data_IF_778027212450
#
_entry.id   IF_778027212450
#
_cell.length_a   1.000
_cell.length_b   1.000
_cell.length_c   1.000
_cell.angle_alpha   90.00
_cell.angle_beta   90.00
_cell.angle_gamma   90.00
#
_symmetry.space_group_name_H-M   'P 1'
#
loop_
_entity.id
_entity.type
_entity.pdbx_description
1 polymer ?
#
# COMPACT_ATOMS: atom_id res chain seq x y z
N UNK A 1 11.14 -22.20 -16.12
CA UNK A 1 12.44 -20.46 -15.76
C UNK A 1 10.98 -20.06 -15.14
N UNK A 2 10.35 -18.94 -15.83
CA UNK A 2 9.49 -17.65 -15.20
C UNK A 2 8.08 -18.46 -14.20
N UNK A 3 8.18 -19.91 -14.68
CA UNK A 3 7.05 -20.20 -13.37
C UNK A 3 7.73 -20.66 -11.92
N UNK A 4 9.09 -20.45 -11.85
CA UNK A 4 9.62 -20.56 -10.47
C UNK A 4 9.48 -19.25 -9.74
N UNK A 5 8.48 -19.22 -8.27
CA UNK A 5 8.52 -18.46 -7.16
C UNK A 5 9.74 -17.72 -7.10
N UNK A 6 10.63 -18.05 -7.03
CA UNK A 6 11.82 -17.41 -6.72
C UNK A 6 12.62 -15.59 -7.89
N UNK A 7 11.90 -16.78 -9.22
CA UNK A 7 12.47 -15.72 -10.46
C UNK A 7 11.09 -14.76 -10.38
N UNK A 8 9.70 -15.21 -10.38
CA UNK A 8 8.93 -14.11 -9.94
C UNK A 8 9.07 -12.98 -9.16
N UNK A 9 9.26 -13.14 -7.78
CA UNK A 9 9.99 -12.61 -7.00
C UNK A 9 11.19 -11.44 -7.12
N UNK A 10 12.34 -12.20 -7.96
CA UNK A 10 13.56 -11.24 -8.49
C UNK A 10 12.43 -10.12 -9.21
N UNK A 11 12.10 -10.95 -10.23
CA UNK A 11 11.53 -9.68 -10.95
C UNK A 11 10.51 -8.40 -10.70
N UNK A 12 9.39 -9.30 -9.63
CA UNK A 12 9.07 -8.16 -9.08
C UNK A 12 10.23 -7.13 -8.23
N UNK A 13 10.41 -7.73 -7.63
CA UNK A 13 12.09 -6.54 -6.41
C UNK A 13 12.40 -5.88 -7.76
N UNK A 14 12.92 -6.17 -8.66
CA UNK A 14 13.60 -5.26 -9.90
C UNK A 14 12.78 -4.20 -10.57
N UNK A 15 11.54 -4.49 -10.95
CA UNK A 15 10.22 -3.73 -10.95
C UNK A 15 10.06 -2.31 -10.60
N UNK A 16 9.66 -2.95 -9.10
CA UNK A 16 9.64 -2.35 -7.67
C UNK A 16 10.89 -1.24 -7.74
N UNK A 17 11.88 -1.60 -7.81
CA UNK A 17 12.62 -0.64 -7.78
C UNK A 17 13.03 0.41 -8.48
N UNK A 18 12.97 -0.25 -9.90
CA UNK A 18 12.49 0.58 -11.06
C UNK A 18 11.70 1.92 -10.89
N UNK A 19 10.60 1.39 -10.61
CA UNK A 19 9.35 2.04 -9.95
C UNK A 19 9.67 3.21 -9.24
N UNK A 20 10.39 2.91 -7.71
CA UNK A 20 10.65 3.60 -7.36
C UNK A 20 11.76 4.64 -7.65
N UNK A 21 12.71 4.16 -8.40
CA UNK A 21 14.36 5.13 -8.83
C UNK A 21 13.11 6.05 -10.03
N UNK A 22 11.80 5.47 -10.77
CA UNK A 22 11.40 6.65 -11.57
C UNK A 22 10.66 7.51 -10.64
N UNK A 23 9.84 7.01 -10.39
CA UNK A 23 9.42 8.00 -8.51
C UNK A 23 10.30 9.58 -8.45
N UNK A 24 11.53 8.77 -7.80
CA UNK A 24 12.36 9.71 -7.37
C UNK A 24 12.68 10.84 -8.06
N UNK A 25 13.40 10.17 -9.17
CA UNK A 25 13.79 11.13 -10.73
C UNK A 25 12.07 12.11 -10.69
N UNK A 26 11.22 11.58 -10.94
CA UNK A 26 10.02 12.46 -11.33
C UNK A 26 10.01 13.51 -10.15
N UNK A 27 10.47 13.10 -8.87
CA UNK A 27 10.18 14.19 -7.68
C UNK A 27 11.10 15.13 -7.53
N UNK A 28 12.71 15.21 -8.48
CA UNK A 28 13.23 15.75 -8.50
C UNK A 28 13.50 16.85 -9.62
N UNK A 29 13.14 15.99 -11.11
CA UNK A 29 12.62 16.43 -11.73
C UNK A 29 11.07 17.63 -11.83
N UNK A 30 10.42 17.42 -11.03
CA UNK A 30 9.15 18.16 -11.28
C UNK A 30 9.78 19.41 -10.01
N UNK A 31 10.78 19.12 -9.19
CA UNK A 31 11.12 20.89 -8.44
C UNK A 31 11.81 21.50 -9.63
N UNK A 32 12.38 21.29 -10.28
CA UNK A 32 12.97 22.13 -11.15
C UNK A 32 12.08 23.11 -12.18
N UNK A 33 11.48 24.14 -11.51
CA UNK A 33 10.40 24.87 -12.27
C UNK A 33 11.25 25.79 -13.44
N UNK A 34 12.12 25.58 -14.13
CA UNK A 34 13.07 25.79 -15.36
C UNK A 34 11.43 25.22 -16.50
N UNK A 35 10.88 26.36 -17.10
CA UNK A 35 9.86 26.10 -17.66
C UNK A 35 10.27 25.18 -18.98
N UNK A 36 10.97 25.71 -20.14
CA UNK A 36 11.15 25.32 -20.88
C UNK A 36 11.63 24.15 -21.67
N UNK A 37 11.72 22.87 -20.52
CA UNK A 37 11.75 21.86 -20.92
C UNK A 37 10.60 20.58 -20.91
N UNK A 38 9.17 21.15 -21.36
CA UNK A 38 7.97 20.58 -20.73
C UNK A 38 7.28 19.60 -21.70
N UNK A 39 7.45 19.34 -22.38
CA UNK A 39 7.84 18.30 -23.67
C UNK A 39 8.03 17.02 -23.04
N UNK A 40 9.39 16.65 -22.80
CA UNK A 40 10.34 15.45 -22.59
C UNK A 40 9.23 15.14 -20.83
N UNK A 41 8.93 16.08 -20.41
CA UNK A 41 8.55 15.90 -18.59
C UNK A 41 7.13 14.72 -18.75
N UNK A 42 6.59 15.17 -19.75
CA UNK A 42 4.99 14.67 -20.11
C UNK A 42 5.15 12.85 -20.68
N UNK A 43 6.17 12.60 -21.06
CA UNK A 43 6.28 11.56 -21.49
C UNK A 43 6.81 10.57 -20.01
N UNK A 44 8.11 11.05 -19.23
CA UNK A 44 7.85 10.59 -18.31
C UNK A 44 6.87 10.67 -17.44
N UNK A 45 5.98 11.71 -16.99
CA UNK A 45 4.99 11.34 -16.07
C UNK A 45 3.77 10.66 -16.54
N UNK A 46 3.89 10.06 -17.88
CA UNK A 46 2.40 9.38 -18.61
C UNK A 46 3.12 7.81 -17.95
N UNK A 47 4.64 7.51 -17.93
CA UNK A 47 5.17 5.93 -17.99
C UNK A 47 4.97 5.85 -16.27
N UNK A 48 5.22 6.91 -15.90
CA UNK A 48 4.88 6.49 -14.36
C UNK A 48 3.44 6.68 -13.99
N UNK A 49 2.24 7.14 -14.35
CA UNK A 49 0.81 6.91 -14.26
C UNK A 49 0.49 5.34 -14.82
N UNK A 50 1.40 5.01 -15.80
CA UNK A 50 1.03 3.49 -16.48
C UNK A 50 1.70 2.60 -15.58
N UNK A 51 2.63 2.47 -14.95
CA UNK A 51 3.71 1.65 -13.82
C UNK A 51 2.59 2.11 -12.66
N UNK A 52 2.21 3.01 -12.22
CA UNK A 52 0.99 2.98 -11.05
C UNK A 52 -0.20 2.54 -11.19
N UNK A 53 -0.79 2.68 -12.34
CA UNK A 53 -2.04 1.59 -12.62
C UNK A 53 -1.63 0.20 -12.84
N UNK A 54 -0.36 -0.32 -13.32
CA UNK A 54 0.02 -1.65 -13.42
C UNK A 54 0.14 -2.29 -11.93
N UNK A 55 0.46 -1.12 -10.97
CA UNK A 55 1.19 -1.62 -9.17
C UNK A 55 -0.27 -1.86 -8.91
N UNK A 56 -1.20 -0.66 -8.90
CA UNK A 56 -2.89 -1.09 -8.43
C UNK A 56 -3.42 -2.49 -8.85
N UNK A 57 -3.42 -2.40 -10.04
CA UNK A 57 -3.92 -3.72 -10.85
C UNK A 57 -3.19 -5.13 -10.20
N UNK A 58 -2.03 -5.46 -10.23
CA UNK A 58 -1.11 -6.34 -9.60
C UNK A 58 -1.75 -6.45 -8.03
N UNK A 59 -1.56 -5.67 -7.20
CA UNK A 59 -2.28 -5.91 -5.54
C UNK A 59 -3.59 -6.02 -5.96
N UNK A 60 -4.83 -5.53 -6.38
CA UNK A 60 -5.57 -6.11 -6.61
C UNK A 60 -5.90 -7.79 -6.89
N UNK A 61 -5.25 -8.31 -8.43
CA UNK A 61 -5.49 -9.38 -8.51
C UNK A 61 -4.62 -10.53 -7.71
N UNK A 62 -3.50 -10.05 -6.67
CA UNK A 62 -2.67 -11.14 -5.88
C UNK A 62 -4.16 -11.33 -4.70
N UNK A 63 -4.65 -9.98 -4.42
CA UNK A 63 -5.67 -9.87 -3.34
C UNK A 63 -7.02 -10.61 -3.58
N UNK A 64 -7.47 -10.56 -4.74
CA UNK A 64 -8.40 -11.29 -5.46
C UNK A 64 -8.60 -12.68 -5.58
N UNK A 65 -7.22 -13.05 -5.79
CA UNK A 65 -6.84 -14.27 -6.07
C UNK A 65 -7.35 -15.10 -5.19
N UNK A 66 -6.94 -14.67 -3.74
CA UNK A 66 -7.36 -15.49 -2.46
C UNK A 66 -8.91 -15.59 -2.03
N UNK A 67 -9.32 -14.61 -2.73
CA UNK A 67 -10.59 -14.82 -2.60
C UNK A 67 -11.57 -15.99 -3.55
N UNK A 68 -10.72 -16.11 -4.40
CA UNK A 68 -11.62 -16.95 -5.52
C UNK A 68 -12.05 -18.37 -4.85
N UNK A 69 -11.68 -18.63 -4.29
CA UNK A 69 -12.13 -19.85 -2.81
C UNK A 69 -13.36 -20.20 -2.61
N UNK A 70 -14.15 -18.78 -2.14
CA UNK A 70 -15.20 -18.25 -1.70
C UNK A 70 -16.41 -18.31 -2.70
N UNK A 71 -17.46 -19.05 -2.58
CA UNK A 71 -18.44 -18.78 -4.03
C UNK A 71 -19.19 -17.73 -3.71
N UNK A 72 -19.43 -16.50 -3.09
CA UNK A 72 -20.32 -15.53 -3.10
C UNK A 72 -19.81 -14.35 -3.52
N UNK A 73 -20.28 -13.38 -4.70
CA UNK A 73 -19.61 -12.98 -5.17
C UNK A 73 -19.95 -11.02 -4.01
N UNK A 74 -20.82 -10.91 -3.47
CA UNK A 74 -20.79 -9.49 -2.93
C UNK A 74 -20.60 -9.49 -1.29
N UNK A 75 -19.93 -11.29 -0.99
CA UNK A 75 -19.57 -10.81 0.38
C UNK A 75 -17.93 -10.92 -0.40
N UNK A 76 -17.57 -10.85 -1.30
CA UNK A 76 -16.06 -11.31 -1.60
C UNK A 76 -15.32 -9.87 -1.95
N UNK A 77 -16.29 -8.96 -2.27
CA UNK A 77 -15.98 -7.76 -2.53
C UNK A 77 -15.87 -6.45 -1.00
N UNK A 78 -16.63 -6.94 -0.69
CA UNK A 78 -17.06 -6.52 1.01
C UNK A 78 -15.97 -7.30 1.68
N UNK A 79 -15.37 -8.48 1.92
CA UNK A 79 -14.63 -9.29 2.52
C UNK A 79 -12.81 -8.25 1.86
N UNK A 80 -13.37 -8.13 0.83
CA UNK A 80 -11.37 -7.92 -0.04
C UNK A 80 -11.19 -6.55 0.18
N UNK A 81 -12.33 -5.61 0.30
CA UNK A 81 -11.94 -3.96 0.94
C UNK A 81 -11.43 -3.65 2.38
N UNK A 82 -12.00 -4.87 3.51
CA UNK A 82 -11.80 -4.68 4.54
C UNK A 82 -10.61 -5.71 5.18
N UNK A 83 -10.08 -6.58 4.44
CA UNK A 83 -9.28 -7.49 4.98
C UNK A 83 -8.12 -6.67 4.09
N UNK A 84 -8.16 -5.86 2.47
CA UNK A 84 -7.04 -4.89 2.08
C UNK A 84 -6.16 -4.48 3.32
N UNK A 85 -4.86 -4.59 3.12
CA UNK A 85 -4.33 -3.65 4.20
C UNK A 85 -4.22 -2.09 4.10
N UNK A 86 -4.20 -1.52 5.29
CA UNK A 86 -4.61 -0.34 5.16
C UNK A 86 -3.82 0.62 4.81
N UNK A 87 -2.53 -0.22 4.57
CA UNK A 87 -1.35 0.73 3.89
C UNK A 87 -1.65 0.51 2.46
N UNK A 88 -2.10 -0.80 1.41
CA UNK A 88 -2.12 -0.77 0.44
C UNK A 88 -3.50 -0.40 -0.30
N UNK A 89 -4.34 0.26 0.69
CA UNK A 89 -5.59 1.24 0.10
C UNK A 89 -4.89 2.86 0.02
N UNK A 90 -3.99 2.87 1.35
CA UNK A 90 -4.03 4.14 1.46
C UNK A 90 -2.96 4.56 0.40
N UNK A 91 -1.88 3.59 0.37
CA UNK A 91 -0.95 4.22 -1.39
C UNK A 91 -1.84 4.55 -2.36
N UNK A 92 -3.20 3.48 -2.53
CA UNK A 92 -3.99 3.93 -3.79
C UNK A 92 -4.62 4.88 -4.17
N UNK A 93 -5.01 5.44 -3.13
CA UNK A 93 -5.97 6.78 -2.44
C UNK A 93 -4.72 7.75 -2.81
N UNK A 94 -3.75 7.75 -2.57
CA UNK A 94 -2.68 8.95 -2.84
C UNK A 94 -2.49 8.78 -4.10
N UNK A 95 -2.12 7.86 -5.02
CA UNK A 95 -1.75 8.19 -6.32
C UNK A 95 -2.99 8.17 -7.02
N UNK A 96 -4.47 8.02 -6.83
CA UNK A 96 -5.39 8.50 -7.41
C UNK A 96 -5.57 10.17 -7.36
N UNK A 97 -5.06 10.25 -6.01
CA UNK A 97 -5.50 11.60 -5.68
C UNK A 97 -3.89 12.74 -6.45
N UNK A 98 -3.12 12.22 -6.86
CA UNK A 98 -1.84 12.83 -7.96
C UNK A 98 -2.66 12.73 -8.79
N UNK A 99 -3.18 11.91 -9.92
CA UNK A 99 -3.57 12.21 -11.24
C UNK A 99 -4.69 12.98 -11.40
N UNK A 100 -5.67 12.65 -10.27
CA UNK A 100 -6.66 13.93 -10.26
C UNK A 100 -6.43 15.13 -9.69
N UNK A 101 -5.31 15.54 -9.07
CA UNK A 101 -4.89 17.13 -9.08
C UNK A 101 -4.23 17.69 -9.80
N UNK A 102 -3.44 16.49 -10.68
CA UNK A 102 -3.01 16.93 -11.89
C UNK A 102 -3.76 17.11 -13.15
N UNK A 103 -4.64 16.58 -13.05
CA UNK A 103 -5.89 16.54 -14.54
C UNK A 103 -6.35 17.90 -13.93
N UNK A 104 -7.31 18.24 -12.85
CA UNK A 104 -7.17 19.79 -12.65
C UNK A 104 -6.51 20.90 -12.68
N UNK A 105 -5.46 20.61 -12.74
CA UNK A 105 -4.15 21.78 -12.44
C UNK A 105 -4.16 21.99 -14.01
N UNK A 106 -4.01 20.93 -15.07
CA UNK A 106 -3.73 20.92 -16.31
C UNK A 106 -4.84 21.93 -16.94
N UNK A 107 -6.16 22.28 -16.47
CA UNK A 107 -7.89 22.56 -17.65
C UNK A 107 -7.40 24.13 -15.92
N UNK A 108 -6.94 24.35 -14.86
CA UNK A 108 -7.11 25.46 -14.31
C UNK A 108 -5.77 26.19 -14.35
N UNK A 109 -5.04 26.08 -14.39
CA UNK A 109 -3.81 27.23 -14.89
C UNK A 109 -3.68 27.60 -13.50
N UNK A 110 -3.66 27.16 -12.61
CA UNK A 110 -3.10 27.20 -11.17
C UNK A 110 -2.39 27.12 -10.32
N UNK A 111 -0.76 27.81 -9.94
CA UNK A 111 0.35 27.60 -9.48
C UNK A 111 0.21 27.20 -8.11
N UNK A 112 -0.81 27.30 -7.49
CA UNK A 112 -1.26 26.39 -6.04
C UNK A 112 -1.53 24.87 -6.53
N UNK A 113 -2.36 24.34 -7.38
CA UNK A 113 -2.57 22.86 -7.70
C UNK A 113 -1.14 22.36 -8.01
N UNK A 114 -0.48 22.93 -8.85
CA UNK A 114 0.99 22.63 -9.20
C UNK A 114 1.78 22.64 -7.71
N UNK A 115 1.73 23.26 -7.22
CA UNK A 115 2.81 23.24 -5.62
C UNK A 115 1.72 21.71 -4.72
N UNK A 116 0.64 21.80 -4.73
CA UNK A 116 0.23 20.77 -3.98
C UNK A 116 0.59 19.43 -4.80
N UNK A 117 0.34 19.26 -6.04
CA UNK A 117 1.47 18.27 -6.88
C UNK A 117 2.48 17.65 -6.30
N UNK A 118 3.10 18.71 -6.16
CA UNK A 118 4.62 18.32 -5.98
C UNK A 118 5.18 17.71 -4.78
N UNK A 119 4.56 18.54 -3.67
CA UNK A 119 3.68 18.21 -2.29
C UNK A 119 3.53 16.11 -2.22
N UNK A 120 2.79 15.95 -3.07
CA UNK A 120 1.93 14.58 -3.57
C UNK A 120 2.97 13.77 -4.02
N UNK A 121 3.28 14.04 -4.84
CA UNK A 121 4.30 13.47 -5.46
C UNK A 121 5.54 13.33 -4.83
N UNK A 122 6.40 14.18 -3.87
CA UNK A 122 7.05 13.95 -3.16
C UNK A 122 6.80 13.14 -1.47
N UNK A 123 5.61 12.95 -0.98
CA UNK A 123 5.16 12.46 -0.35
C UNK A 123 5.20 11.01 -0.46
N UNK A 124 4.54 10.58 -1.98
CA UNK A 124 4.40 8.76 -2.55
C UNK A 124 6.33 8.50 -2.98
N UNK A 125 7.12 9.52 -3.40
CA UNK A 125 8.28 8.83 -3.23
C UNK A 125 8.62 8.36 -1.86
N UNK A 126 8.90 8.69 -0.95
CA UNK A 126 8.79 8.87 0.23
C UNK A 126 8.07 7.41 0.59
N UNK A 127 7.14 7.24 0.73
CA UNK A 127 6.01 6.14 0.71
C UNK A 127 6.69 4.76 -0.14
N UNK A 128 7.20 4.83 -1.37
CA UNK A 128 7.67 3.96 -2.10
C UNK A 128 8.87 3.21 -1.64
N UNK A 129 10.04 4.52 -0.67
CA UNK A 129 11.14 3.98 -0.28
C UNK A 129 10.53 2.81 0.82
N UNK A 130 10.13 3.24 2.02
CA UNK A 130 9.38 2.83 2.54
C UNK A 130 8.78 1.12 2.18
N UNK A 131 8.51 1.14 1.00
CA UNK A 131 7.45 -0.22 0.69
C UNK A 131 8.40 -0.74 0.03
N UNK A 132 9.87 -0.66 -0.01
CA UNK A 132 11.18 -1.33 -1.15
C UNK A 132 11.46 -2.63 0.43
N UNK A 133 11.51 -2.05 1.49
CA UNK A 133 11.92 -2.62 2.89
C UNK A 133 10.67 -3.73 2.90
N UNK A 134 9.95 -3.93 2.51
CA UNK A 134 9.22 -5.08 2.78
C UNK A 134 9.28 -5.78 1.62
N UNK A 135 9.72 -5.96 0.50
CA UNK A 135 10.76 -6.99 0.09
C UNK A 135 11.76 -7.23 0.05
N UNK A 136 12.76 -6.11 0.67
CA UNK A 136 13.94 -6.71 1.44
C UNK A 136 14.40 -7.75 2.43
N UNK A 137 13.21 -8.04 3.21
CA UNK A 137 12.33 -8.87 3.92
C UNK A 137 12.88 -10.54 3.65
N UNK A 138 12.53 -10.72 2.48
CA UNK A 138 12.79 -12.10 1.63
C UNK A 138 14.47 -12.38 1.33
N UNK A 139 14.71 -11.23 1.14
CA UNK A 139 16.40 -11.50 0.63
C UNK A 139 17.30 -12.05 1.87
N UNK A 140 16.89 -11.33 2.55
CA UNK A 140 18.32 -11.32 4.34
C UNK A 140 17.27 -12.04 5.28
N UNK A 141 17.79 -13.31 6.03
CA UNK A 141 16.79 -14.09 6.78
C UNK A 141 17.59 -12.86 7.89
N UNK A 142 18.50 -12.25 8.16
CA UNK A 142 18.91 -11.48 8.93
C UNK A 142 18.24 -9.73 8.96
N UNK A 143 18.46 -9.05 8.04
CA UNK A 143 17.33 -7.97 8.06
C UNK A 143 15.98 -8.14 7.68
N UNK A 144 15.21 -9.44 7.52
CA UNK A 144 14.40 -9.50 7.45
C UNK A 144 13.72 -9.99 8.84
N UNK A 145 14.22 -10.78 10.56
CA UNK A 145 13.81 -10.30 11.34
C UNK A 145 13.76 -9.30 11.80
N UNK A 146 15.38 -8.29 11.43
CA UNK A 146 14.94 -7.23 11.92
C UNK A 146 13.71 -6.06 11.65
N UNK A 147 13.74 -6.02 10.33
CA UNK A 147 12.41 -5.12 9.70
C UNK A 147 11.28 -5.92 10.72
N UNK A 148 10.90 -7.35 10.60
CA UNK A 148 9.46 -7.40 11.23
C UNK A 148 9.65 -7.21 12.83
N UNK A 149 10.61 -7.31 13.62
CA UNK A 149 10.59 -7.15 14.90
C UNK A 149 10.60 -5.48 14.95
N UNK A 150 11.05 -4.45 14.26
CA UNK A 150 11.00 -3.21 14.38
C UNK A 150 9.12 -3.12 14.26
N UNK A 151 8.31 -3.83 13.06
CA UNK A 151 6.84 -3.57 12.99
C UNK A 151 6.31 -3.54 14.63
N UNK A 152 6.59 -5.12 14.99
CA UNK A 152 5.90 -5.32 16.57
C UNK A 152 6.30 -4.32 17.46
N UNK A 153 7.40 -3.64 17.60
CA UNK A 153 7.69 -1.97 18.15
C UNK A 153 6.73 -1.20 18.33
N UNK A 154 6.73 -1.09 16.99
CA UNK A 154 6.11 0.22 16.36
C UNK A 154 4.46 0.24 17.37
N UNK A 155 3.92 -0.79 17.47
CA UNK A 155 3.05 -0.85 19.21
C UNK A 155 3.46 0.05 19.90
N UNK A 156 4.69 -0.61 20.45
CA UNK A 156 5.05 -0.07 21.52
C UNK A 156 5.65 1.47 21.50
N UNK A 157 5.86 2.02 20.16
CA UNK A 157 5.76 3.74 19.68
C UNK A 157 4.49 4.01 20.12
N UNK A 158 3.63 3.64 19.50
CA UNK A 158 2.44 4.42 19.41
C UNK A 158 1.99 4.27 21.07
N UNK A 159 1.93 3.51 21.98
CA UNK A 159 1.58 3.44 22.96
C UNK A 159 2.43 5.36 23.91
N UNK A 160 3.91 4.75 23.92
CA UNK A 160 5.02 5.73 24.06
C UNK A 160 3.76 7.15 23.57
N UNK A 161 3.62 7.26 21.84
CA UNK A 161 3.27 8.59 21.34
C UNK A 161 2.18 9.28 22.30
N UNK A 162 0.76 8.62 22.75
CA UNK A 162 0.21 8.87 23.37
C UNK A 162 0.26 9.83 24.69
N UNK A 163 1.42 8.83 25.09
CA UNK A 163 1.64 9.70 26.96
C UNK A 163 2.38 10.43 26.46
N UNK A 164 3.27 10.88 25.79
CA UNK A 164 4.42 11.90 25.15
C UNK A 164 3.38 12.64 25.14
N UNK A 165 2.05 12.60 23.88
CA UNK A 165 1.46 13.93 23.89
C UNK A 165 0.87 14.30 24.68
N UNK A 166 0.53 13.61 26.03
CA UNK A 166 -0.21 14.14 27.30
C UNK A 166 0.41 15.01 28.08
N UNK A 167 1.91 14.84 28.27
CA UNK A 167 2.96 15.47 28.65
C UNK A 167 3.16 16.82 27.89
N UNK A 168 3.55 16.76 26.62
CA UNK A 168 3.71 17.61 25.50
C UNK A 168 2.33 18.65 25.82
N UNK A 169 1.26 18.26 25.74
CA UNK A 169 -0.31 19.66 25.86
C UNK A 169 0.17 20.02 27.21
N UNK A 170 0.50 19.44 28.46
CA UNK A 170 0.27 19.95 29.51
C UNK A 170 1.10 20.98 29.72
N UNK A 171 2.79 20.36 29.17
CA UNK A 171 3.37 21.24 29.29
C UNK A 171 3.14 22.72 27.69
N UNK A 172 2.50 22.51 27.32
CA UNK A 172 2.12 23.33 26.61
C UNK A 172 1.23 24.66 26.87
N UNK A 173 0.24 24.27 27.37
CA UNK A 173 -0.98 25.17 28.50
C UNK A 173 -0.25 26.08 29.30
N UNK A 174 0.87 25.52 29.99
CA UNK A 174 1.65 27.24 31.18
C UNK A 174 2.50 27.75 30.21
N UNK A 175 3.04 27.86 29.10
CA UNK A 175 4.15 28.21 28.63
C UNK A 175 3.19 29.28 27.26
N UNK A 176 1.90 28.77 26.77
CA UNK A 176 0.86 30.16 26.89
C UNK A 176 0.36 30.84 27.48
N UNK A 177 -0.13 30.51 28.50
CA UNK A 177 -0.20 31.52 29.57
C UNK A 177 1.02 32.49 30.40
N UNK A 178 2.58 31.58 30.30
CA UNK A 178 3.50 32.68 30.60
C UNK A 178 3.42 33.94 29.72
N UNK A 179 2.81 32.97 27.71
CA UNK A 179 3.49 34.54 27.09
C UNK A 179 2.71 35.36 27.15
N UNK A 180 1.40 35.00 27.15
CA UNK A 180 0.10 36.46 27.67
C UNK A 180 -0.01 37.20 28.84
N UNK A 181 1.24 36.53 29.52
CA UNK A 181 1.37 37.46 30.90
C UNK A 181 2.75 37.96 30.53
N UNK A 182 3.30 38.24 29.61
CA UNK A 182 4.33 38.95 29.37
C UNK A 182 5.96 38.19 29.61
N UNK A 183 6.18 37.23 30.02
CA UNK A 183 7.01 36.63 30.54
C UNK A 183 8.06 36.21 29.38
N UNK A 184 7.57 35.59 28.27
CA UNK A 184 8.04 35.03 26.89
C UNK A 184 7.70 35.48 26.09
N UNK A 185 8.26 35.67 24.61
CA UNK A 185 7.85 35.76 23.67
C UNK A 185 8.20 35.15 22.34
N UNK A 186 7.25 34.37 21.45
CA UNK A 186 8.02 33.25 20.70
C UNK A 186 8.51 34.74 19.76
N UNK A 187 9.29 34.08 19.12
CA UNK A 187 10.35 34.83 18.11
C UNK A 187 9.33 34.74 16.76
N UNK A 188 8.28 34.25 16.53
CA UNK A 188 7.31 34.26 15.49
C UNK A 188 5.65 34.03 15.69
N UNK A 189 5.53 34.62 15.21
CA UNK A 189 3.96 35.22 14.84
C UNK A 189 3.02 34.14 14.33
N UNK A 190 3.76 33.10 13.72
CA UNK A 190 3.11 31.27 13.03
C UNK A 190 3.29 30.39 14.18
N UNK A 191 1.95 30.36 14.66
CA UNK A 191 1.90 29.42 15.55
C UNK A 191 2.31 28.36 15.33
N UNK A 192 2.70 27.50 14.02
CA UNK A 192 3.50 26.44 13.93
C UNK A 192 5.02 26.37 13.55
N UNK A 193 5.86 27.57 13.86
CA UNK A 193 7.30 27.26 13.55
C UNK A 193 7.76 27.34 14.87
N UNK A 194 8.76 26.25 14.43
CA UNK A 194 9.50 25.65 15.84
C UNK A 194 9.67 26.29 17.01
N UNK A 195 9.81 27.84 16.91
CA UNK A 195 9.94 28.77 17.92
C UNK A 195 8.84 29.23 18.24
N UNK A 196 7.76 28.92 17.97
CA UNK A 196 6.15 29.62 18.04
C UNK A 196 5.97 29.52 20.13
N UNK A 197 5.02 30.02 20.51
CA UNK A 197 4.79 29.56 21.95
C UNK A 197 4.17 27.91 21.70
N UNK A 198 3.42 27.38 20.47
CA UNK A 198 2.55 26.20 21.62
C UNK A 198 3.55 25.18 21.27
N UNK A 199 4.78 25.50 19.98
CA UNK A 199 5.39 24.38 19.87
C UNK A 199 6.51 24.11 20.20
N UNK A 200 7.28 25.30 21.61
CA UNK A 200 8.59 25.14 21.90
C UNK A 200 8.61 24.32 22.72
N UNK A 201 7.89 23.96 23.65
CA UNK A 201 7.61 22.57 24.59
C UNK A 201 7.95 21.36 23.59
N UNK A 202 7.35 21.00 22.69
CA UNK A 202 7.63 19.89 21.86
C UNK A 202 9.23 19.94 21.35
N UNK A 203 9.87 20.88 20.60
CA UNK A 203 10.68 21.23 20.13
C UNK A 203 12.24 21.15 21.26
N UNK A 204 11.90 21.70 22.72
CA UNK A 204 12.52 21.57 23.52
C UNK A 204 12.90 20.23 24.27
N UNK A 205 12.13 19.25 23.45
CA UNK A 205 12.02 17.97 23.70
C UNK A 205 13.38 17.39 23.00
N UNK A 206 13.92 17.50 21.52
CA UNK A 206 14.73 17.31 20.47
C UNK A 206 16.07 18.20 20.63
N UNK A 207 16.58 19.22 22.12
CA UNK A 207 17.18 20.25 22.78
C UNK A 207 17.26 21.30 22.07
N UNK A 208 16.30 21.89 20.83
CA UNK A 208 15.87 23.21 20.52
C UNK A 208 15.80 24.35 21.60
N UNK A 209 16.26 25.02 22.12
CA UNK A 209 16.04 25.90 23.53
C UNK A 209 15.95 27.08 22.90
N UNK A 210 15.07 27.72 21.81
CA UNK A 210 14.44 28.59 21.31
C UNK A 210 13.77 29.72 22.59
N UNK A 211 14.03 30.22 23.56
CA UNK A 211 14.04 31.24 24.46
C UNK A 211 14.50 32.45 24.11
N UNK A 212 13.52 33.04 23.69
CA UNK A 212 13.62 34.73 24.04
C UNK A 212 13.58 35.61 25.04
N UNK A 213 14.54 35.82 25.62
CA UNK A 213 14.00 36.85 27.16
C UNK A 213 13.53 38.01 27.16
N UNK A 214 12.60 38.14 27.35
CA UNK A 214 11.78 39.19 27.50
C UNK A 214 12.35 39.43 28.77
N UNK A 215 12.63 41.22 29.22
CA UNK A 215 13.54 42.26 29.53
C UNK A 215 12.73 42.66 31.19
N UNK A 216 11.45 42.23 31.34
CA UNK A 216 10.13 43.10 31.72
C UNK A 216 10.49 42.11 33.11
N UNK A 217 10.46 41.20 33.71
CA UNK A 217 10.27 40.73 34.75
C UNK A 217 11.34 39.37 35.24
N UNK A 218 12.13 39.42 36.48
CA UNK A 218 12.96 38.17 36.58
C UNK A 218 12.08 37.33 37.23
N UNK A 219 10.81 37.27 38.02
CA UNK A 219 10.31 36.11 38.31
C UNK A 219 9.53 35.33 37.56
N UNK A 220 8.91 35.85 36.23
CA UNK A 220 8.28 35.29 35.39
C UNK A 220 9.22 34.29 34.45
N UNK A 221 10.75 35.02 34.15
CA UNK A 221 11.72 34.29 33.71
C UNK A 221 11.94 33.07 34.68
N UNK A 222 12.34 33.07 35.62
CA UNK A 222 12.88 31.72 36.50
C UNK A 222 11.72 30.73 36.61
N UNK A 223 10.86 31.20 36.48
CA UNK A 223 9.61 29.99 36.56
C UNK A 223 9.36 29.24 35.11
N UNK A 224 9.45 30.73 33.98
CA UNK A 224 9.35 29.67 32.85
C UNK A 224 10.78 28.79 32.42
N UNK A 225 12.16 29.36 33.11
CA UNK A 225 13.13 28.13 33.24
C UNK A 225 12.40 27.10 33.60
N UNK A 226 12.59 26.98 34.83
CA UNK A 226 11.83 26.07 35.79
C UNK A 226 11.26 24.84 35.43
N UNK A 227 9.68 25.38 34.35
CA UNK A 227 8.78 24.67 34.04
C UNK A 227 9.63 23.92 32.55
N UNK A 228 10.30 25.18 32.09
CA UNK A 228 10.92 24.17 30.55
C UNK A 228 12.09 23.04 31.34
N UNK A 229 12.52 22.85 32.30
CA UNK A 229 13.78 22.18 32.81
C UNK A 229 13.18 20.84 33.68
N UNK A 230 12.19 21.05 33.67
CA UNK A 230 11.15 19.82 34.49
C UNK A 230 10.66 19.42 33.19
N UNK A 231 10.02 19.76 32.57
CA UNK A 231 9.29 19.05 31.29
C UNK A 231 10.15 18.45 30.02
N UNK A 232 10.97 19.04 29.91
CA UNK A 232 12.47 18.21 29.10
C UNK A 232 13.17 17.39 30.34
N UNK A 233 13.38 17.40 31.38
CA UNK A 233 13.34 16.08 32.15
C UNK A 233 12.73 14.87 32.38
N UNK A 234 11.32 15.32 32.63
CA UNK A 234 10.45 14.34 32.23
C UNK A 234 10.04 13.69 30.88
N UNK A 235 10.15 14.57 29.44
CA UNK A 235 10.79 14.34 28.20
C UNK A 235 11.30 13.46 27.95
N UNK A 236 12.62 14.07 28.11
CA UNK A 236 13.82 13.38 27.59
C UNK A 236 14.64 12.34 28.47
N UNK A 237 14.76 12.56 29.61
CA UNK A 237 15.48 11.94 30.78
C UNK A 237 14.15 10.48 31.09
N UNK A 238 12.85 10.59 31.63
CA UNK A 238 12.26 9.72 32.27
C UNK A 238 11.65 9.12 30.84
N UNK A 239 10.96 9.45 30.19
CA UNK A 239 10.37 8.49 29.20
C UNK A 239 10.88 8.12 27.95
N UNK A 240 12.09 8.68 27.56
CA UNK A 240 12.92 7.84 26.36
C UNK A 240 13.43 7.03 27.26
N UNK A 241 13.97 7.09 28.23
CA UNK A 241 14.71 6.05 29.08
C UNK A 241 13.45 4.75 29.06
N UNK A 242 12.46 4.91 29.64
CA UNK A 242 11.49 4.08 29.68
C UNK A 242 11.19 3.31 28.23
N UNK A 243 11.22 4.43 27.43
CA UNK A 243 11.02 3.85 25.83
C UNK A 243 11.97 2.53 25.39
N UNK A 244 12.66 2.85 25.52
CA UNK A 244 13.87 1.97 25.30
C UNK A 244 14.19 1.07 26.39
N UNK A 245 13.68 0.82 27.75
CA UNK A 245 13.47 -0.06 28.44
C UNK A 245 12.31 -1.23 27.85
N UNK A 246 11.07 -0.85 27.51
CA UNK A 246 10.19 -0.75 26.48
C UNK A 246 10.66 -2.09 25.50
N UNK A 247 11.52 -1.45 24.81
CA UNK A 247 12.05 -1.82 23.11
C UNK A 247 12.75 -3.00 23.60
N UNK A 248 13.79 -2.76 24.69
CA UNK A 248 14.48 -3.85 25.18
C UNK A 248 13.83 -5.15 25.30
N UNK A 249 12.71 -5.11 26.18
CA UNK A 249 12.00 -5.99 26.34
C UNK A 249 11.04 -6.94 25.58
N UNK A 250 10.66 -5.98 24.63
CA UNK A 250 10.08 -6.40 23.44
C UNK A 250 11.18 -7.14 22.26
N UNK A 251 12.22 -6.79 22.47
CA UNK A 251 13.50 -7.05 21.36
C UNK A 251 13.86 -8.48 21.64
N UNK A 252 13.97 -8.81 23.02
CA UNK A 252 14.81 -9.67 23.54
C UNK A 252 12.99 -10.84 23.30
N UNK A 253 12.11 -10.23 23.67
CA UNK A 253 11.23 -11.51 23.13
C UNK A 253 10.53 -11.92 21.93
N UNK A 254 10.57 -10.75 21.56
CA UNK A 254 10.88 -11.35 19.08
C UNK A 254 11.88 -11.88 18.95
N UNK A 255 13.24 -11.50 19.49
CA UNK A 255 14.54 -12.18 19.02
C UNK A 255 14.35 -13.69 19.08
N UNK A 256 14.01 -14.47 20.55
CA UNK A 256 13.51 -15.70 20.38
C UNK A 256 12.47 -16.33 19.02
N UNK A 257 11.53 -15.63 18.90
CA UNK A 257 10.70 -15.66 18.34
C UNK A 257 10.82 -15.96 16.56
N UNK A 258 11.34 -14.46 16.14
CA UNK A 258 11.57 -14.27 15.13
C UNK A 258 11.90 -15.02 13.80
N UNK A 259 12.50 -15.86 14.22
CA UNK A 259 13.01 -16.86 13.14
C UNK A 259 11.83 -17.61 12.75
N UNK A 260 10.77 -18.22 13.44
CA UNK A 260 9.98 -18.67 13.34
C UNK A 260 8.87 -17.83 12.71
N UNK A 261 8.58 -16.53 12.70
CA UNK A 261 7.97 -15.87 12.63
C UNK A 261 8.35 -15.31 10.73
N UNK A 262 9.13 -15.04 10.74
CA UNK A 262 9.77 -14.76 9.93
C UNK A 262 9.90 -16.08 8.73
N UNK A 263 10.06 -16.92 8.89
CA UNK A 263 9.80 -18.41 7.89
C UNK A 263 8.26 -18.53 7.46
N UNK A 264 7.42 -18.13 9.02
CA UNK A 264 6.00 -18.23 8.54
C UNK A 264 5.56 -17.48 7.44
N UNK A 265 5.86 -16.10 7.71
CA UNK A 265 5.94 -14.57 6.83
C UNK A 265 6.27 -14.81 5.28
N UNK A 266 7.80 -15.68 5.10
CA UNK A 266 7.48 -16.37 3.87
C UNK A 266 7.62 -17.10 3.22
N UNK A 267 6.93 -17.59 3.95
CA UNK A 267 5.50 -18.84 3.64
C UNK A 267 5.02 -18.68 2.73
N UNK A 268 3.78 -17.59 3.87
CA UNK A 268 2.68 -16.88 3.11
C UNK A 268 3.02 -16.37 1.98
N UNK A 269 4.41 -15.07 1.85
CA UNK A 269 4.09 -14.51 0.96
C UNK A 269 4.63 -15.72 -0.53
N UNK A 270 5.62 -16.47 -0.59
CA UNK A 270 6.02 -17.27 -1.27
C UNK A 270 4.36 -18.66 -1.56
N UNK A 271 3.30 -19.00 -1.08
CA UNK A 271 2.43 -19.33 -1.34
C UNK A 271 1.45 -18.55 -2.26
N UNK A 272 1.29 -17.37 -1.97
CA UNK A 272 0.29 -16.23 -2.75
C UNK A 272 1.05 -16.13 -4.22
N UNK A 273 2.53 -16.24 -4.34
CA UNK A 273 3.40 -16.09 -5.37
C UNK A 273 2.57 -17.09 -6.91
N UNK A 274 2.99 -17.95 -5.51
CA UNK A 274 2.60 -19.86 -6.24
C UNK A 274 1.67 -19.53 -7.02
N UNK A 275 0.71 -19.28 -6.47
CA UNK A 275 -0.98 -19.52 -6.84
C UNK A 275 -1.39 -18.21 -7.55
N UNK A 276 -0.56 -17.23 -7.88
CA UNK A 276 -0.55 -16.22 -8.73
C UNK A 276 -0.36 -16.67 -10.31
N UNK A 277 -1.29 -17.19 -10.67
CA UNK A 277 -1.18 -17.51 -12.71
C UNK A 277 -0.48 -16.47 -13.20
N UNK A 278 -0.63 -14.88 -12.38
CA UNK A 278 0.35 -13.62 -13.31
C UNK A 278 1.67 -13.97 -13.20
N UNK A 279 2.17 -13.91 -14.77
CA UNK A 279 3.58 -13.94 -15.20
C UNK A 279 4.54 -12.81 -15.51
N UNK A 280 3.39 -11.45 -15.78
CA UNK A 280 4.16 -10.32 -16.13
C UNK A 280 4.65 -9.29 -14.69
N UNK A 281 5.60 -8.75 -14.96
CA UNK A 281 6.18 -7.67 -13.79
C UNK A 281 4.74 -6.55 -13.49
N UNK A 282 4.55 -6.11 -12.62
CA UNK A 282 3.29 -5.46 -12.22
C UNK A 282 3.48 -4.17 -13.27
N UNK A 283 4.45 -3.60 -13.58
CA UNK A 283 4.07 -1.83 -14.85
C UNK A 283 3.57 -2.84 -15.78
N UNK A 284 3.74 -3.65 -16.45
CA UNK A 284 3.72 -4.54 -17.76
C UNK A 284 2.02 -4.77 -17.69
N UNK A 285 1.49 -5.04 -15.99
CA UNK A 285 -0.16 -5.82 -15.76
C UNK A 285 -0.76 -5.08 -16.49
N UNK A 286 -0.84 -4.18 -17.10
CA UNK A 286 -2.22 -3.19 -17.79
C UNK A 286 -2.15 -3.80 -19.39
N UNK A 287 -0.90 -3.83 -19.72
CA UNK A 287 -0.88 -4.14 -21.48
C UNK A 287 -1.31 -5.73 -21.02
N UNK A 288 -0.92 -6.86 -20.45
CA UNK A 288 -1.38 -7.77 -20.54
C UNK A 288 -2.78 -7.73 -19.83
N UNK A 289 -3.52 -7.22 -19.49
CA UNK A 289 -4.74 -7.14 -19.25
C UNK A 289 -5.78 -6.89 -20.21
N UNK A 290 -5.13 -5.78 -21.26
CA UNK A 290 -6.01 -5.23 -22.33
C UNK A 290 -5.60 -6.84 -23.66
N UNK A 291 -4.68 -7.31 -23.09
CA UNK A 291 -4.76 -7.90 -24.39
C UNK A 291 -5.66 -9.68 -24.38
N UNK A 292 -5.38 -9.90 -22.61
CA UNK A 292 -6.50 -10.99 -22.10
C UNK A 292 -7.59 -10.97 -22.77
N UNK A 293 -8.32 -9.10 -22.14
CA UNK A 293 -9.46 -9.01 -22.74
C UNK A 293 -9.94 -9.06 -24.62
N UNK A 294 -8.88 -8.59 -25.35
CA UNK A 294 -8.99 -8.51 -26.27
C UNK A 294 -9.60 -9.93 -27.17
N UNK A 295 -8.29 -11.07 -26.52
CA UNK A 295 -8.44 -12.16 -26.67
C UNK A 295 -9.96 -13.01 -26.33
N UNK A 296 -10.26 -12.17 -25.28
CA UNK A 296 -11.93 -12.56 -24.81
C UNK A 296 -13.02 -12.39 -25.26
N UNK A 297 -12.84 -11.19 -25.93
CA UNK A 297 -13.86 -10.49 -26.74
C UNK A 297 -13.88 -11.03 -28.08
N UNK A 298 -12.77 -11.19 -28.77
CA UNK A 298 -11.98 -11.87 -29.84
C UNK A 298 -13.41 -13.58 -29.78
N UNK A 299 -12.43 -14.14 -28.89
CA UNK A 299 -13.25 -15.25 -29.06
C UNK A 299 -15.17 -15.68 -28.20
N UNK A 300 -15.39 -14.70 -28.02
CA UNK A 300 -17.00 -14.33 -27.90
C UNK A 300 -17.50 -14.08 -29.52
N UNK A 301 -17.07 -12.73 -30.04
CA UNK A 301 -17.37 -12.70 -31.21
C UNK A 301 -17.32 -14.16 -32.60
N UNK A 302 -16.13 -15.03 -32.00
CA UNK A 302 -16.09 -16.29 -33.25
C UNK A 302 -16.94 -17.17 -32.75
N UNK A 303 -17.50 -17.34 -31.15
CA UNK A 303 -18.39 -18.36 -31.04
C UNK A 303 -19.42 -17.71 -31.81
N UNK A 304 -20.25 -16.50 -30.96
CA UNK A 304 -21.46 -15.98 -31.46
C UNK A 304 -21.59 -16.01 -33.33
N UNK A 305 -20.75 -16.37 -34.00
CA UNK A 305 -20.46 -16.41 -35.58
C UNK A 305 -20.51 -17.44 -36.04
N UNK A 306 -19.81 -18.89 -35.24
CA UNK A 306 -20.34 -20.09 -35.31
C UNK A 306 -21.65 -20.71 -35.21
N UNK A 307 -22.19 -20.11 -34.02
CA UNK A 307 -23.55 -20.21 -33.79
C UNK A 307 -24.53 -19.77 -34.36
N UNK A 308 -24.25 -18.56 -35.12
CA UNK A 308 -25.24 -17.95 -36.41
C UNK A 308 -24.84 -19.07 -37.63
N UNK A 309 -23.81 -19.23 -37.85
CA UNK A 309 -23.77 -20.67 -39.57
C UNK A 309 -24.76 -21.56 -38.91
N UNK A 310 -24.24 -22.09 -37.67
CA UNK A 310 -25.12 -23.56 -37.46
C UNK A 310 -26.20 -23.13 -37.77
N UNK A 311 -27.31 -22.25 -37.09
CA UNK A 311 -28.47 -22.05 -36.73
C UNK A 311 -29.08 -22.19 -38.34
N UNK A 312 -28.43 -21.05 -39.13
CA UNK A 312 -28.68 -20.90 -40.82
C UNK A 312 -28.59 -22.75 -41.45
N UNK A 313 -27.21 -23.02 -40.97
CA UNK A 313 -27.00 -24.69 -41.77
C UNK A 313 -28.39 -25.77 -40.90
N UNK A 314 -28.71 -25.22 -40.10
CA UNK A 314 -30.16 -26.32 -39.08
C UNK A 314 -31.26 -26.12 -40.52
N UNK A 315 -31.31 -24.48 -40.72
CA UNK A 315 -32.63 -24.22 -40.76
C UNK A 315 -32.98 -24.82 -42.22
N UNK A 316 -31.93 -24.86 -43.06
CA UNK A 316 -31.73 -25.86 -44.52
C UNK A 316 -31.51 -27.40 -44.47
N UNK A 317 -30.97 -28.21 -43.30
CA UNK A 317 -31.65 -29.35 -42.84
C UNK A 317 -33.26 -29.45 -42.37
N UNK A 318 -33.55 -28.74 -42.05
CA UNK A 318 -35.00 -28.87 -41.76
C UNK A 318 -36.04 -28.75 -43.05
N UNK A 319 -35.32 -28.08 -43.62
CA UNK A 319 -36.22 -27.47 -45.09
C UNK A 319 -35.80 -29.18 -45.74
N UNK A 320 -35.04 -29.52 -45.75
CA UNK A 320 -34.57 -31.38 -46.78
C UNK A 320 -35.25 -32.46 -46.10
N UNK A 321 -35.63 -32.27 -45.08
CA UNK A 321 -36.10 -33.61 -43.76
C UNK A 321 -37.24 -33.71 -43.54
N UNK A 322 -38.16 -32.34 -44.21
CA UNK A 322 -39.79 -32.82 -44.64
C UNK A 322 -40.04 -33.53 -45.54
N UNK A 323 -39.04 -34.02 -46.59
CA UNK A 323 -39.25 -34.99 -47.45
C UNK A 323 -38.95 -36.40 -47.00
N UNK A 324 -38.73 -36.87 -46.45
CA UNK A 324 -38.40 -38.34 -45.85
C UNK A 324 -38.54 -38.45 -44.17
N UNK A 325 -39.17 -38.55 -43.98
CA UNK A 325 -39.92 -39.37 -42.64
C UNK A 325 -40.71 -40.32 -43.19
N UNK A 326 -40.49 -41.59 -43.50
CA UNK A 326 -41.23 -42.66 -42.96
C UNK A 326 -40.01 -44.01 -42.20
N UNK A 327 -40.14 -44.32 -41.52
CA UNK A 327 -39.23 -45.89 -40.75
C UNK A 327 -38.02 -45.44 -40.64
N UNK A 328 -37.60 -45.21 -39.33
CA UNK A 328 -37.18 -46.42 -38.50
C UNK A 328 -36.95 -46.24 -36.68
N UNK A 329 -37.40 -47.29 -36.06
CA UNK A 329 -36.92 -47.29 -34.97
C UNK A 329 -36.12 -47.53 -33.76
N UNK A 330 -36.08 -47.32 -32.89
CA UNK A 330 -34.88 -47.84 -31.67
C UNK A 330 -33.24 -46.99 -31.03
N UNK A 331 -32.90 -47.04 -30.85
CA UNK A 331 -33.26 -46.98 -28.74
C UNK A 331 -32.21 -45.59 -28.02
N UNK A 332 -32.40 -45.41 -26.89
CA UNK A 332 -31.60 -44.63 -26.31
C UNK A 332 -30.72 -45.15 -25.30
N UNK A 333 -29.17 -44.58 -25.58
CA UNK A 333 -28.00 -45.12 -24.54
C UNK A 333 -26.49 -44.08 -24.89
N UNK A 334 -26.63 -43.45 -24.27
CA UNK A 334 -25.16 -42.50 -23.71
C UNK A 334 -26.04 -41.33 -22.73
N UNK A 335 -25.96 -41.72 -21.36
CA UNK A 335 -26.16 -41.01 -20.47
C UNK A 335 -25.65 -41.48 -19.31
N UNK A 336 -24.88 -41.91 -19.60
CA UNK A 336 -24.06 -42.73 -18.46
C UNK A 336 -22.54 -42.31 -17.98
N UNK A 337 -22.00 -41.31 -19.01
CA UNK A 337 -20.50 -40.65 -18.57
C UNK A 337 -20.17 -39.39 -18.32
N UNK A 338 -21.75 -38.74 -17.69
CA UNK A 338 -21.43 -37.83 -17.05
C UNK A 338 -20.92 -37.18 -15.19
N UNK A 339 -21.48 -38.39 -15.09
CA UNK A 339 -21.52 -38.87 -13.24
C UNK A 339 -20.01 -39.22 -12.60
N UNK A 340 -19.33 -39.54 -13.57
CA UNK A 340 -17.83 -40.27 -12.92
C UNK A 340 -17.05 -39.18 -12.68
N UNK A 341 -16.69 -38.10 -13.37
CA UNK A 341 -15.68 -37.35 -12.91
C UNK A 341 -16.54 -36.49 -12.33
N UNK A 342 -17.02 -36.39 -11.08
CA UNK A 342 -17.51 -35.40 -10.34
C UNK A 342 -16.98 -35.94 -9.12
N UNK A 343 -16.93 -37.54 -8.65
CA UNK A 343 -16.64 -38.28 -7.38
C UNK A 343 -15.08 -38.26 -7.32
N UNK A 344 -14.51 -38.11 -8.35
CA UNK A 344 -12.47 -37.99 -7.77
C UNK A 344 -11.99 -36.73 -7.15
N UNK A 345 -12.98 -35.71 -7.57
CA UNK A 345 -12.03 -34.67 -6.98
C UNK A 345 -12.71 -34.55 -5.65
N UNK A 346 -14.10 -34.28 -5.73
CA UNK A 346 -14.56 -34.53 -4.07
C UNK A 346 -14.11 -35.69 -2.69
N UNK A 347 -12.91 -36.43 -3.44
CA UNK A 347 -12.12 -37.11 -2.67
C UNK A 347 -10.50 -36.91 -2.18
N UNK A 348 -10.16 -35.64 -3.21
CA UNK A 348 -9.23 -34.87 -2.55
C UNK A 348 -8.93 -34.17 -1.43
N UNK A 349 -10.31 -33.34 -1.63
CA UNK A 349 -10.41 -32.53 -0.37
C UNK A 349 -10.41 -32.65 1.46
N UNK A 350 -10.26 -34.22 1.63
CA UNK A 350 -9.88 -34.79 2.56
C UNK A 350 -8.77 -35.01 3.29
N UNK A 351 -7.86 -34.42 3.07
CA UNK A 351 -6.92 -34.29 4.45
C UNK A 351 -7.27 -34.07 5.45
N UNK A 352 -7.06 -34.67 6.97
CA UNK A 352 -7.01 -34.47 8.32
C UNK A 352 -5.82 -33.70 9.19
N UNK A 353 -5.75 -32.28 9.18
CA UNK A 353 -4.97 -32.25 10.12
C UNK A 353 -5.24 -32.05 11.23
N UNK A 354 -3.62 -33.46 11.29
CA UNK A 354 -3.86 -33.47 12.74
C UNK A 354 -2.82 -32.39 13.98
N UNK A 355 -3.57 -31.72 14.93
CA UNK A 355 -3.25 -30.88 15.34
C UNK A 355 -1.55 -31.62 16.42
N UNK A 356 -1.41 -30.36 16.99
CA UNK A 356 -0.10 -30.30 17.82
C UNK A 356 -0.18 -29.21 18.37
#
# INVERSE_FOLDING_TARGET
FYSIPAVKYAVRLVDQLIFTGLWIAMAFVVTDSSVTEQQEFRALEYVCFVCVLGHNMDIWFLEGGQLRIAGDHNKRVLRSLIETKPASLFRAILMIAIVVVRIIGSVTDQHTLFEMYQVLVSMVAGVQIIWILEYMILLDNNLGALILTVKEMLRDVSLFMVIFSIVIMASTIPFVCFSRMGYYEGEYADDFHPRSTITVPLWSTFGEFALSQSTANNIGQWLTMMFLWCSTFISSVLLVNLLIAMFTKTYERLQTNASLELIWFKWQKLLVLLHSDWRSPPSATPVTVLAALASRLGRRCCTAKSVVNNTEERAVIDKSSSTERDNSSKPPLLRAASSLYVDEVARAASFPIKGK
#
